data_IF_562623089476
#
_entry.id   IF_562623089476
#
_cell.length_a   1.000
_cell.length_b   1.000
_cell.length_c   1.000
_cell.angle_alpha   90.00
_cell.angle_beta   90.00
_cell.angle_gamma   90.00
#
_symmetry.space_group_name_H-M   'P 1'
#
loop_
_entity.id
_entity.type
_entity.pdbx_description
1 polymer ?
#
# COMPACT_ATOMS: atom_id res chain seq x y z
N UNK A 1 -11.70 6.31 -23.78
CA UNK A 1 -10.62 7.32 -24.65
C UNK A 1 -9.75 8.15 -23.77
N UNK A 2 -10.10 8.10 -22.44
CA UNK A 2 -9.96 9.47 -21.93
C UNK A 2 -8.14 9.94 -21.58
N UNK A 3 -7.70 8.84 -21.46
CA UNK A 3 -6.16 9.08 -21.06
C UNK A 3 -5.03 9.77 -22.68
N UNK A 4 -5.70 9.21 -23.62
CA UNK A 4 -4.95 9.51 -25.04
C UNK A 4 -5.71 10.74 -25.25
N UNK A 5 -6.59 11.60 -25.05
CA UNK A 5 -7.67 12.72 -25.43
C UNK A 5 -6.78 13.37 -24.48
N UNK A 6 -6.66 13.37 -22.93
CA UNK A 6 -5.78 14.32 -21.96
C UNK A 6 -4.37 14.30 -22.55
N UNK A 7 -3.92 13.33 -23.35
CA UNK A 7 -2.94 13.41 -23.82
C UNK A 7 -2.39 14.37 -25.25
N UNK A 8 -3.31 14.51 -25.93
CA UNK A 8 -3.85 15.44 -26.48
C UNK A 8 -3.92 16.60 -26.57
N UNK A 9 -4.91 17.03 -25.47
CA UNK A 9 -5.86 18.21 -24.79
C UNK A 9 -6.32 18.62 -25.62
N UNK A 10 -7.41 17.23 -25.84
CA UNK A 10 -8.78 17.01 -26.81
C UNK A 10 -9.56 16.36 -25.26
N UNK A 11 -9.27 16.83 -24.39
CA UNK A 11 -10.45 16.23 -23.16
C UNK A 11 -12.08 15.84 -23.94
N UNK A 12 -12.35 16.62 -24.02
CA UNK A 12 -13.82 16.86 -25.07
C UNK A 12 -14.30 15.39 -25.81
N UNK A 13 -12.88 15.13 -26.55
CA UNK A 13 -13.56 14.37 -27.31
C UNK A 13 -13.48 12.53 -27.35
N UNK A 14 -13.29 12.63 -25.95
CA UNK A 14 -13.59 11.11 -24.97
C UNK A 14 -14.94 10.49 -25.42
N UNK A 15 -15.84 11.23 -26.00
CA UNK A 15 -17.09 10.70 -26.32
C UNK A 15 -17.62 11.32 -27.68
N UNK A 16 -16.55 11.55 -28.63
CA UNK A 16 -16.74 11.83 -29.97
C UNK A 16 -16.47 10.60 -30.88
N UNK A 17 -17.62 9.30 -31.20
CA UNK A 17 -17.16 8.24 -32.04
C UNK A 17 -16.61 8.99 -33.23
N UNK A 18 -16.72 10.01 -34.25
CA UNK A 18 -16.14 9.85 -35.13
C UNK A 18 -14.24 10.97 -34.68
N UNK A 19 -14.23 10.83 -33.85
CA UNK A 19 -12.90 11.34 -33.66
C UNK A 19 -11.61 11.20 -34.64
N UNK A 20 -11.13 12.09 -35.27
CA UNK A 20 -10.39 12.12 -35.83
C UNK A 20 -8.55 11.35 -35.54
N UNK A 21 -8.30 11.05 -34.48
CA UNK A 21 -7.21 10.71 -33.83
C UNK A 21 -7.55 9.39 -32.97
N UNK A 22 -8.68 8.96 -32.88
CA UNK A 22 -8.83 7.25 -31.98
C UNK A 22 -10.16 6.96 -32.09
N UNK A 23 -10.67 5.76 -32.67
CA UNK A 23 -12.01 5.31 -32.92
C UNK A 23 -11.77 3.95 -31.79
N UNK A 24 -13.18 3.27 -31.70
CA UNK A 24 -13.26 2.00 -31.05
C UNK A 24 -13.33 1.35 -32.13
N UNK A 25 -13.34 -0.19 -31.48
CA UNK A 25 -14.10 -1.55 -33.07
C UNK A 25 -14.12 -2.40 -31.60
N UNK A 26 -15.41 -2.76 -31.16
CA UNK A 26 -15.71 -3.66 -30.25
C UNK A 26 -17.02 -4.07 -30.26
N UNK A 27 -17.36 -5.14 -29.98
CA UNK A 27 -18.12 -6.40 -29.89
C UNK A 27 -19.76 -5.89 -30.08
N UNK A 28 -19.87 -4.24 -28.95
CA UNK A 28 -21.25 -3.46 -28.90
C UNK A 28 -21.00 -2.40 -30.22
N UNK A 29 -20.00 -1.84 -30.42
CA UNK A 29 -19.97 -1.11 -31.67
C UNK A 29 -21.28 -1.72 -32.61
N UNK A 30 -21.81 -0.90 -33.42
CA UNK A 30 -22.42 -1.18 -34.48
C UNK A 30 -22.06 -1.37 -35.15
N UNK A 31 -22.99 -2.15 -36.24
CA UNK A 31 -22.15 -3.01 -37.33
C UNK A 31 -22.02 -1.74 -38.59
N UNK A 32 -22.96 -0.94 -38.61
CA UNK A 32 -23.02 0.13 -39.28
C UNK A 32 -21.04 0.80 -39.10
N UNK A 33 -21.02 1.66 -37.89
CA UNK A 33 -20.16 1.89 -37.25
C UNK A 33 -18.56 1.18 -37.56
N UNK A 34 -18.54 -0.05 -37.34
CA UNK A 34 -17.69 -0.99 -37.39
C UNK A 34 -17.44 -1.17 -38.93
N UNK A 35 -18.21 -1.02 -39.99
CA UNK A 35 -17.90 -0.93 -41.36
C UNK A 35 -17.61 0.33 -41.63
N UNK A 36 -18.14 1.93 -41.39
CA UNK A 36 -17.51 3.16 -41.58
C UNK A 36 -16.07 3.06 -40.52
N UNK A 37 -15.83 2.70 -39.68
CA UNK A 37 -14.58 2.55 -39.03
C UNK A 37 -13.11 2.30 -39.83
N UNK A 38 -13.78 1.01 -40.20
CA UNK A 38 -12.77 0.27 -41.07
C UNK A 38 -12.64 1.07 -42.20
N UNK A 39 -13.26 1.49 -42.77
CA UNK A 39 -13.62 2.06 -44.25
C UNK A 39 -12.28 3.27 -44.25
N UNK A 40 -13.23 4.45 -43.19
CA UNK A 40 -12.06 5.69 -42.93
C UNK A 40 -10.92 5.05 -42.20
N UNK A 41 -10.29 3.88 -41.53
CA UNK A 41 -9.02 3.86 -41.12
C UNK A 41 -8.06 3.46 -42.55
N UNK A 42 -8.97 2.61 -43.35
CA UNK A 42 -7.85 2.22 -44.56
C UNK A 42 -8.02 3.36 -45.56
N UNK A 43 -8.95 4.48 -45.29
CA UNK A 43 -8.46 5.79 -46.02
C UNK A 43 -8.11 6.48 -45.60
N UNK A 44 -7.32 6.17 -44.15
CA UNK A 44 -5.88 7.20 -43.36
C UNK A 44 -6.76 7.69 -42.69
N UNK A 45 -7.75 8.28 -42.76
CA UNK A 45 -8.85 9.51 -42.07
C UNK A 45 -7.99 9.49 -40.55
N UNK A 46 -7.86 8.49 -39.53
CA UNK A 46 -7.65 8.33 -38.58
C UNK A 46 -6.21 7.33 -38.63
N UNK A 47 -5.32 7.69 -37.14
CA UNK A 47 -4.39 6.64 -36.91
C UNK A 47 -4.75 5.48 -35.89
N UNK A 48 -5.19 5.65 -35.17
CA UNK A 48 -5.64 4.39 -33.93
C UNK A 48 -6.97 4.34 -34.09
N UNK A 49 -7.07 2.26 -34.06
CA UNK A 49 -7.83 1.54 -33.61
C UNK A 49 -7.51 0.76 -32.03
N UNK A 50 -8.63 1.53 -31.28
CA UNK A 50 -9.57 0.67 -29.94
C UNK A 50 -9.72 -0.62 -30.42
N UNK A 51 -9.36 -2.03 -30.35
CA UNK A 51 -10.07 -3.31 -30.50
C UNK A 51 -10.02 -3.85 -29.21
N UNK A 52 -11.20 -4.68 -29.29
CA UNK A 52 -11.09 -5.95 -28.45
C UNK A 52 -10.71 -6.83 -29.81
N UNK A 53 -10.75 -8.64 -29.15
CA UNK A 53 -10.20 -9.76 -30.01
C UNK A 53 -12.17 -9.30 -30.95
N UNK A 54 -13.09 -9.15 -31.04
CA UNK A 54 -14.00 -8.78 -31.93
C UNK A 54 -13.19 -8.04 -33.38
N UNK A 55 -12.53 -7.33 -33.48
CA UNK A 55 -11.85 -7.12 -34.37
C UNK A 55 -10.98 -8.47 -35.27
N UNK A 56 -11.86 -9.31 -35.49
CA UNK A 56 -11.83 -10.46 -35.62
C UNK A 56 -10.61 -11.28 -37.05
N UNK A 57 -10.72 -12.65 -37.07
CA UNK A 57 -9.71 -13.46 -37.85
C UNK A 57 -10.28 -12.73 -39.67
N UNK A 58 -9.63 -12.65 -40.46
CA UNK A 58 -9.69 -12.09 -41.84
C UNK A 58 -9.62 -11.17 -42.20
N UNK A 59 -9.85 -9.95 -41.31
CA UNK A 59 -9.47 -8.30 -41.91
C UNK A 59 -8.09 -8.13 -42.15
N UNK A 60 -7.96 -7.80 -43.49
CA UNK A 60 -6.73 -7.43 -44.39
C UNK A 60 -6.33 -5.69 -43.47
N UNK A 61 -5.40 -5.41 -42.59
CA UNK A 61 -4.82 -4.68 -41.87
C UNK A 61 -3.75 -4.13 -42.41
N UNK A 62 -3.61 -3.85 -43.93
CA UNK A 62 -2.23 -3.49 -44.20
C UNK A 62 -1.65 -2.54 -43.46
N UNK A 63 -2.29 -1.32 -43.03
CA UNK A 63 -1.67 -0.17 -42.18
C UNK A 63 -1.18 -0.54 -41.16
N UNK A 64 -1.91 -2.13 -40.12
CA UNK A 64 -1.12 -1.42 -39.21
C UNK A 64 0.34 -1.94 -38.96
N UNK A 65 0.83 -1.20 -38.37
CA UNK A 65 2.12 -1.13 -38.26
C UNK A 65 2.77 -1.29 -36.83
N UNK A 66 1.80 -0.79 -36.18
CA UNK A 66 2.21 -0.98 -34.47
C UNK A 66 1.24 -1.82 -33.82
N UNK A 67 1.39 -3.15 -32.88
CA UNK A 67 -0.21 -3.18 -32.01
C UNK A 67 0.25 -2.89 -30.57
N UNK A 68 -0.24 -2.75 -29.88
CA UNK A 68 -0.40 -1.97 -28.44
C UNK A 68 -1.07 -3.07 -28.04
N UNK A 69 -0.50 -4.17 -27.08
CA UNK A 69 -1.53 -4.95 -26.33
C UNK A 69 -1.46 -4.56 -24.86
N UNK A 70 -2.70 -4.57 -24.08
CA UNK A 70 -2.81 -4.04 -23.02
C UNK A 70 -3.34 -5.16 -21.92
N UNK A 71 -3.11 -5.57 -20.65
CA UNK A 71 -3.43 -6.28 -20.26
C UNK A 71 -3.33 -7.78 -19.94
N UNK A 72 -4.09 -8.84 -20.05
CA UNK A 72 -3.89 -10.13 -19.86
C UNK A 72 -4.57 -10.46 -20.90
N UNK A 73 -3.91 -11.71 -21.73
CA UNK A 73 -4.66 -12.49 -22.82
C UNK A 73 -3.76 -14.14 -22.86
N UNK A 74 -4.34 -15.00 -23.57
CA UNK A 74 -3.66 -16.41 -23.40
C UNK A 74 -3.03 -15.64 -24.65
N UNK A 75 -1.45 -16.69 -24.67
CA UNK A 75 -0.69 -16.39 -25.51
C UNK A 75 -1.02 -16.55 -26.90
N UNK A 76 -1.98 -17.55 -26.97
CA UNK A 76 -2.48 -17.86 -28.58
C UNK A 76 -3.86 -16.70 -29.09
N UNK A 77 -4.37 -16.11 -28.25
CA UNK A 77 -4.78 -14.96 -28.61
C UNK A 77 -4.50 -13.10 -28.67
N UNK A 78 -2.86 -13.74 -27.90
CA UNK A 78 -2.25 -11.85 -28.09
C UNK A 78 -1.13 -12.38 -29.23
N UNK A 79 -0.55 -13.50 -30.01
CA UNK A 79 -0.19 -13.93 -30.97
C UNK A 79 -1.30 -13.67 -32.36
N UNK A 80 -2.48 -13.89 -32.29
CA UNK A 80 -3.53 -13.28 -33.05
C UNK A 80 -3.50 -12.05 -33.10
N UNK A 81 -3.38 -11.24 -32.07
CA UNK A 81 -3.69 -10.18 -32.36
C UNK A 81 -2.09 -9.02 -32.83
N UNK A 82 -1.33 -9.62 -31.90
CA UNK A 82 0.58 -9.01 -33.04
C UNK A 82 0.63 -9.28 -34.18
N UNK A 83 0.09 -10.30 -34.72
CA UNK A 83 -0.19 -11.08 -36.18
C UNK A 83 -0.67 -9.88 -37.03
N UNK A 84 -1.39 -8.84 -36.33
CA UNK A 84 -1.92 -7.86 -37.57
C UNK A 84 -1.01 -6.50 -38.34
N UNK A 85 -0.06 -6.79 -37.03
CA UNK A 85 1.15 -5.86 -37.61
C UNK A 85 2.09 -6.28 -38.80
N UNK A 86 2.74 -5.70 -40.06
CA UNK A 86 2.85 -6.12 -40.85
C UNK A 86 2.86 -6.95 -41.89
N UNK A 87 1.36 -6.92 -42.15
CA UNK A 87 0.68 -7.26 -43.14
C UNK A 87 0.72 -6.63 -44.43
N UNK A 88 1.79 -5.69 -44.71
CA UNK A 88 2.38 -4.76 -45.81
C UNK A 88 3.91 -5.70 -46.14
N UNK A 89 4.12 -6.58 -45.27
CA UNK A 89 5.44 -7.24 -45.14
C UNK A 89 6.60 -6.50 -44.71
N UNK A 90 6.24 -5.36 -44.55
CA UNK A 90 7.22 -4.34 -43.47
C UNK A 90 7.50 -4.76 -42.28
N UNK A 91 8.02 -4.36 -41.83
CA UNK A 91 8.58 -4.62 -39.93
C UNK A 91 7.72 -4.43 -39.01
N UNK A 92 6.59 -5.09 -38.66
CA UNK A 92 5.67 -4.24 -37.60
C UNK A 92 6.01 -4.35 -36.00
N UNK A 93 5.61 -3.41 -34.99
CA UNK A 93 6.65 -3.37 -34.08
C UNK A 93 4.85 -3.88 -33.12
N UNK A 94 5.37 -4.43 -32.02
CA UNK A 94 4.29 -5.04 -30.72
C UNK A 94 4.50 -4.53 -29.30
N UNK A 95 3.72 -4.24 -28.96
CA UNK A 95 4.27 -3.61 -27.19
C UNK A 95 3.08 -4.48 -26.62
N UNK A 96 3.77 -5.26 -25.51
CA UNK A 96 3.13 -5.58 -24.47
C UNK A 96 2.96 -4.99 -23.59
N UNK A 97 1.93 -4.60 -22.56
CA UNK A 97 1.77 -4.25 -21.52
C UNK A 97 1.14 -4.74 -20.64
N UNK A 98 2.12 -5.85 -19.51
CA UNK A 98 1.68 -6.82 -18.82
C UNK A 98 1.95 -6.37 -17.07
N UNK A 99 0.85 -7.21 -16.78
CA UNK A 99 1.56 -6.93 -15.01
C UNK A 99 2.95 -7.62 -14.53
N UNK A 100 3.38 -6.66 -13.50
CA UNK A 100 4.72 -6.94 -13.06
C UNK A 100 4.72 -8.33 -12.58
N UNK A 101 3.85 -8.82 -11.47
CA UNK A 101 3.49 -9.80 -11.09
C UNK A 101 1.94 -10.59 -11.10
N UNK A 102 1.53 -11.11 -11.66
CA UNK A 102 0.71 -11.85 -12.07
C UNK A 102 -0.09 -12.95 -11.19
N UNK A 103 -1.39 -12.39 -10.48
CA UNK A 103 -1.71 -13.48 -9.38
C UNK A 103 -2.27 -15.04 -9.79
N UNK A 104 -1.11 -15.63 -9.33
CA UNK A 104 -0.95 -17.32 -9.28
C UNK A 104 -1.11 -17.52 -11.20
N UNK A 105 0.01 -16.38 -11.62
CA UNK A 105 0.79 -16.26 -12.73
C UNK A 105 2.26 -16.57 -12.43
N UNK A 106 2.99 -17.14 -13.50
CA UNK A 106 3.86 -17.46 -13.77
C UNK A 106 4.76 -16.54 -14.29
N UNK A 107 5.78 -15.78 -13.25
CA UNK A 107 6.48 -14.65 -14.25
C UNK A 107 7.90 -14.75 -14.16
N UNK A 108 8.75 -15.83 -13.73
CA UNK A 108 9.73 -15.91 -13.92
C UNK A 108 9.87 -17.66 -14.95
N UNK A 109 10.94 -17.89 -15.72
CA UNK A 109 10.95 -18.78 -16.28
C UNK A 109 11.42 -20.28 -15.31
N UNK A 110 11.84 -20.17 -14.00
CA UNK A 110 11.44 -20.65 -13.35
C UNK A 110 10.83 -21.38 -12.62
N UNK A 111 9.69 -20.36 -13.04
CA UNK A 111 8.25 -21.52 -12.33
C UNK A 111 7.88 -21.97 -13.57
N UNK A 112 8.34 -22.22 -14.78
CA UNK A 112 8.09 -23.28 -15.95
C UNK A 112 8.50 -24.40 -15.31
N UNK A 113 7.76 -25.35 -14.56
CA UNK A 113 8.01 -27.02 -14.77
C UNK A 113 8.01 -27.72 -16.18
N UNK A 114 9.11 -28.30 -16.77
CA UNK A 114 8.94 -29.13 -18.18
C UNK A 114 8.06 -30.44 -18.10
N UNK A 115 8.29 -30.72 -16.77
CA UNK A 115 7.58 -32.25 -16.39
C UNK A 115 6.15 -32.20 -16.30
N UNK A 116 5.53 -30.80 -16.47
CA UNK A 116 4.11 -30.33 -15.65
C UNK A 116 3.10 -30.27 -17.14
N UNK A 117 2.09 -30.69 -17.47
CA UNK A 117 1.27 -30.35 -18.41
C UNK A 117 0.77 -28.82 -18.46
N UNK A 118 1.06 -27.88 -19.69
CA UNK A 118 0.78 -26.93 -19.80
C UNK A 118 -1.18 -26.54 -20.36
N UNK A 119 -1.53 -25.87 -19.15
CA UNK A 119 -2.45 -25.32 -18.71
C UNK A 119 -3.08 -24.42 -19.97
N UNK A 120 -4.57 -24.20 -20.41
CA UNK A 120 -4.38 -22.79 -21.37
C UNK A 120 -3.78 -21.60 -21.13
N UNK A 121 -3.65 -21.10 -19.73
CA UNK A 121 -2.58 -19.93 -19.70
C UNK A 121 -1.68 -19.67 -20.21
N UNK A 122 -0.63 -21.11 -20.23
CA UNK A 122 0.82 -21.06 -20.60
C UNK A 122 0.90 -22.31 -21.99
N UNK A 123 -0.16 -22.36 -22.32
CA UNK A 123 0.29 -23.14 -23.87
C UNK A 123 -0.26 -22.30 -25.00
N UNK A 124 -0.16 -22.61 -26.44
CA UNK A 124 -0.63 -22.09 -27.61
C UNK A 124 -1.22 -22.93 -28.54
N UNK A 125 -2.54 -23.26 -28.54
CA UNK A 125 -3.43 -23.75 -29.53
C UNK A 125 -3.11 -23.71 -31.00
N UNK A 126 -2.12 -22.75 -31.44
CA UNK A 126 -1.76 -22.60 -33.25
C UNK A 126 -0.55 -23.56 -32.98
N UNK A 127 0.22 -23.47 -31.88
CA UNK A 127 1.07 -24.57 -32.38
C UNK A 127 1.19 -25.81 -32.80
N UNK A 128 2.07 -26.42 -33.85
CA UNK A 128 1.29 -28.16 -34.30
C UNK A 128 0.96 -28.99 -33.03
N UNK A 129 2.10 -28.62 -31.80
CA UNK A 129 2.43 -30.10 -30.68
C UNK A 129 1.59 -29.58 -29.32
N UNK A 130 0.69 -28.44 -29.84
CA UNK A 130 -0.06 -28.00 -28.48
C UNK A 130 0.35 -27.50 -27.22
N UNK A 131 1.47 -26.97 -27.10
CA UNK A 131 2.63 -26.74 -25.98
C UNK A 131 3.79 -25.80 -26.55
N UNK A 132 4.36 -25.04 -25.85
CA UNK A 132 5.14 -23.86 -26.25
C UNK A 132 6.56 -24.79 -25.29
N UNK A 133 7.79 -24.77 -26.33
CA UNK A 133 8.98 -25.61 -25.69
C UNK A 133 9.39 -25.00 -24.90
N UNK A 134 9.64 -25.14 -23.83
CA UNK A 134 10.69 -24.60 -22.63
C UNK A 134 12.20 -24.74 -22.26
N UNK A 135 12.80 -25.52 -23.90
CA UNK A 135 13.93 -26.02 -23.43
C UNK A 135 14.46 -26.04 -25.09
N UNK A 136 15.87 -25.20 -25.54
CA UNK A 136 16.26 -25.57 -27.08
C UNK A 136 16.55 -27.10 -27.24
N UNK A 137 17.00 -28.01 -26.69
CA UNK A 137 17.38 -29.61 -26.46
C UNK A 137 15.68 -30.08 -27.38
N UNK A 138 14.61 -29.80 -26.96
CA UNK A 138 13.17 -29.86 -27.58
C UNK A 138 13.45 -30.37 -28.66
N UNK A 139 13.00 -31.74 -29.56
CA UNK A 139 12.63 -32.01 -30.62
C UNK A 139 11.87 -30.93 -31.41
N UNK A 140 10.87 -30.74 -30.93
CA UNK A 140 9.84 -30.04 -32.11
C UNK A 140 10.36 -28.28 -32.08
N UNK A 141 11.29 -27.78 -31.14
CA UNK A 141 12.08 -26.57 -31.02
C UNK A 141 12.98 -26.89 -32.42
N UNK A 142 13.57 -27.95 -32.30
CA UNK A 142 15.12 -27.79 -33.03
C UNK A 142 14.63 -28.09 -34.45
N UNK A 143 12.91 -28.68 -34.79
CA UNK A 143 12.78 -28.85 -35.89
C UNK A 143 12.01 -27.57 -36.43
N UNK A 144 11.13 -26.93 -35.65
CA UNK A 144 10.28 -25.41 -36.02
C UNK A 144 12.11 -24.86 -36.44
N UNK A 145 12.93 -24.42 -35.74
CA UNK A 145 14.31 -24.01 -36.07
C UNK A 145 15.05 -24.00 -37.53
N UNK A 146 14.93 -25.49 -37.82
CA UNK A 146 14.57 -25.81 -38.96
C UNK A 146 14.38 -25.44 -40.21
N UNK A 147 13.30 -25.51 -40.05
CA UNK A 147 11.90 -25.06 -40.81
C UNK A 147 12.32 -23.89 -41.09
N UNK A 148 12.60 -22.95 -40.16
CA UNK A 148 12.37 -21.09 -39.92
C UNK A 148 13.55 -21.02 -41.07
N UNK A 149 14.99 -21.98 -41.09
CA UNK A 149 15.92 -21.36 -41.89
C UNK A 149 15.49 -22.12 -42.65
N UNK A 150 15.04 -23.05 -43.36
CA UNK A 150 15.32 -23.56 -44.78
C UNK A 150 13.89 -22.65 -45.62
N UNK A 151 13.16 -21.65 -45.02
CA UNK A 151 12.25 -21.02 -45.21
C UNK A 151 12.62 -19.75 -45.15
N UNK A 152 13.53 -19.39 -44.66
CA UNK A 152 14.76 -18.40 -45.12
C UNK A 152 13.94 -17.13 -44.09
N UNK A 153 13.43 -17.64 -43.25
CA UNK A 153 12.86 -16.34 -42.03
C UNK A 153 13.66 -15.67 -41.51
N UNK A 154 13.71 -14.53 -41.66
CA UNK A 154 14.65 -12.88 -40.33
C UNK A 154 14.69 -13.65 -39.33
N UNK A 155 15.85 -13.38 -38.55
CA UNK A 155 16.13 -13.38 -37.17
C UNK A 155 15.10 -12.52 -36.51
N UNK A 156 14.59 -12.78 -35.63
CA UNK A 156 14.11 -12.57 -34.11
C UNK A 156 14.92 -11.46 -33.60
N UNK A 157 13.66 -10.13 -33.36
CA UNK A 157 14.43 -9.23 -33.20
C UNK A 157 13.61 -8.69 -31.40
N UNK A 158 13.00 -9.45 -31.06
CA UNK A 158 11.94 -9.50 -29.95
C UNK A 158 13.28 -9.07 -28.77
N UNK A 159 12.64 -8.23 -28.01
CA UNK A 159 13.40 -8.35 -26.00
C UNK A 159 13.71 -8.96 -25.69
N UNK A 160 13.93 -10.21 -25.89
CA UNK A 160 14.89 -11.64 -25.55
C UNK A 160 15.68 -12.06 -26.16
N UNK A 161 15.73 -11.43 -27.90
CA UNK A 161 16.85 -12.31 -28.81
C UNK A 161 17.68 -10.86 -28.75
N UNK A 162 17.12 -10.24 -29.03
CA UNK A 162 17.91 -8.49 -28.64
C UNK A 162 17.54 -7.27 -27.78
N UNK A 163 17.94 -7.58 -26.38
CA UNK A 163 17.27 -6.56 -25.21
C UNK A 163 18.05 -5.29 -25.26
N UNK A 164 19.22 -5.09 -25.89
CA UNK A 164 20.09 -3.75 -26.07
C UNK A 164 19.14 -2.71 -26.97
N UNK A 165 19.12 -3.62 -28.00
CA UNK A 165 18.20 -3.07 -28.94
C UNK A 165 16.95 -2.57 -28.37
N UNK A 166 15.73 -3.03 -28.08
CA UNK A 166 14.92 -3.13 -27.26
C UNK A 166 14.55 -2.18 -26.38
N UNK A 167 15.51 -1.74 -25.29
CA UNK A 167 15.80 -0.92 -24.46
C UNK A 167 16.23 0.17 -25.12
N UNK A 168 16.82 0.40 -26.19
CA UNK A 168 17.51 1.84 -27.30
C UNK A 168 15.99 2.44 -27.47
N UNK A 169 15.34 1.39 -28.38
CA UNK A 169 14.30 1.14 -28.98
C UNK A 169 13.37 2.19 -27.88
N UNK A 170 13.06 1.57 -26.84
CA UNK A 170 11.87 2.24 -25.52
C UNK A 170 12.10 3.46 -25.39
N UNK A 171 14.04 3.80 -25.31
CA UNK A 171 13.92 5.35 -24.61
C UNK A 171 13.52 6.62 -25.57
N UNK A 172 13.03 6.04 -27.27
CA UNK A 172 13.31 6.88 -28.39
C UNK A 172 11.95 6.52 -28.74
N UNK A 173 11.11 5.26 -29.09
CA UNK A 173 9.86 5.41 -29.39
C UNK A 173 9.00 6.36 -29.43
N UNK A 174 8.82 7.43 -27.76
CA UNK A 174 7.77 8.34 -28.44
C UNK A 174 7.37 9.34 -29.37
N UNK A 175 9.13 9.15 -30.13
CA UNK A 175 9.34 10.23 -31.57
C UNK A 175 9.08 9.55 -32.71
N UNK A 176 8.40 8.68 -32.38
CA UNK A 176 8.28 7.54 -33.65
C UNK A 176 6.55 7.96 -34.38
N UNK A 177 6.84 8.16 -36.12
CA UNK A 177 5.82 8.31 -36.76
C UNK A 177 5.92 7.03 -37.96
N UNK A 178 5.46 7.68 -39.13
CA UNK A 178 4.89 6.81 -40.36
C UNK A 178 6.27 6.92 -40.64
N UNK A 179 7.45 7.79 -40.75
CA UNK A 179 8.15 7.93 -42.07
C UNK A 179 9.62 8.05 -41.34
N UNK A 180 9.36 7.61 -39.87
CA UNK A 180 10.64 7.46 -39.34
C UNK A 180 10.57 5.66 -38.75
N UNK A 181 9.19 5.20 -38.63
CA UNK A 181 9.76 4.09 -37.97
C UNK A 181 9.93 2.87 -38.44
N UNK A 182 10.40 2.69 -39.45
CA UNK A 182 11.38 1.65 -40.52
C UNK A 182 12.56 2.11 -40.13
N UNK A 183 12.96 2.87 -39.71
CA UNK A 183 14.33 3.37 -39.65
C UNK A 183 14.36 3.19 -37.80
N UNK A 184 13.76 3.31 -37.25
CA UNK A 184 14.00 3.37 -35.51
C UNK A 184 14.25 2.18 -35.50
N UNK A 185 13.41 1.66 -35.77
CA UNK A 185 13.33 -0.05 -35.63
C UNK A 185 14.21 -1.16 -36.25
N UNK A 186 15.28 -0.78 -37.42
CA UNK A 186 16.54 -1.27 -38.11
C UNK A 186 17.95 -0.99 -37.24
N UNK A 187 17.87 1.19 -36.93
CA UNK A 187 18.94 0.90 -35.93
C UNK A 187 18.30 2.26 -34.69
N UNK A 188 17.68 1.74 -33.43
CA UNK A 188 17.22 2.48 -32.62
C UNK A 188 18.12 3.39 -31.84
N UNK A 189 19.59 3.19 -32.01
CA UNK A 189 20.93 4.06 -31.36
C UNK A 189 21.46 5.07 -32.07
N UNK A 190 20.68 5.48 -33.73
CA UNK A 190 20.79 6.06 -34.68
C UNK A 190 19.71 7.44 -34.23
N UNK A 191 18.89 7.51 -32.82
CA UNK A 191 18.32 8.68 -32.32
C UNK A 191 18.60 8.93 -31.52
N UNK A 192 18.65 10.05 -31.34
CA UNK A 192 18.65 10.85 -29.88
C UNK A 192 17.57 11.21 -29.45
N UNK A 193 17.37 10.85 -28.41
CA UNK A 193 15.84 11.16 -27.88
C UNK A 193 15.99 12.77 -27.79
N UNK A 194 14.56 13.51 -27.63
CA UNK A 194 14.20 14.62 -28.09
C UNK A 194 13.51 14.72 -26.52
N UNK A 195 14.30 15.81 -26.10
CA UNK A 195 13.69 16.25 -24.74
C UNK A 195 12.31 17.09 -24.30
N UNK A 196 12.05 17.51 -25.36
CA UNK A 196 10.47 18.07 -25.51
C UNK A 196 9.65 17.56 -25.60
N UNK A 197 9.65 16.13 -25.63
CA UNK A 197 8.75 15.02 -25.64
C UNK A 197 8.10 14.90 -24.29
N UNK A 198 7.37 15.68 -23.67
CA UNK A 198 7.09 15.09 -22.15
C UNK A 198 5.83 14.35 -22.02
N UNK A 199 6.36 12.80 -21.34
CA UNK A 199 5.86 12.41 -20.98
C UNK A 199 4.68 12.51 -19.79
N UNK A 200 3.30 12.69 -19.89
CA UNK A 200 2.59 12.75 -19.09
C UNK A 200 2.62 11.68 -18.11
N UNK A 201 3.16 11.92 -16.87
CA UNK A 201 2.92 11.46 -15.90
C UNK A 201 1.46 11.25 -15.32
N UNK A 202 1.01 10.53 -14.98
CA UNK A 202 -0.04 10.27 -14.01
C UNK A 202 -0.15 10.83 -12.38
N UNK A 203 -0.57 11.77 -12.54
CA UNK A 203 -0.87 12.86 -11.42
C UNK A 203 -1.10 11.48 -10.40
N UNK A 204 0.01 11.10 -9.15
CA UNK A 204 -0.35 10.32 -8.24
C UNK A 204 -1.74 10.43 -7.94
N UNK A 205 -2.77 9.83 -7.45
CA UNK A 205 -4.08 10.61 -6.53
C UNK A 205 -3.15 10.99 -5.44
N UNK A 206 -3.79 12.11 -4.77
CA UNK A 206 -2.76 11.91 -3.79
C UNK A 206 -2.74 12.00 -2.77
N UNK A 207 -2.08 10.98 -1.97
CA UNK A 207 -2.35 10.45 -0.62
C UNK A 207 -3.22 11.16 0.14
N UNK A 208 -4.43 11.17 -0.18
CA UNK A 208 -4.87 12.06 0.37
C UNK A 208 -5.30 11.28 2.24
N UNK A 209 -5.27 11.85 2.87
CA UNK A 209 -4.91 11.06 4.28
C UNK A 209 -6.19 9.90 4.53
N UNK A 210 -5.93 8.94 4.84
CA UNK A 210 -6.91 7.77 5.49
C UNK A 210 -7.88 8.62 6.09
N UNK A 211 -9.19 8.68 5.77
CA UNK A 211 -10.19 9.41 6.35
C UNK A 211 -10.32 8.62 7.81
N UNK A 212 -10.63 9.27 8.71
CA UNK A 212 -11.09 8.62 10.17
C UNK A 212 -12.47 9.00 10.37
N UNK A 213 -12.28 8.07 11.58
CA UNK A 213 -14.27 8.29 12.13
C UNK A 213 -13.49 8.16 14.07
N UNK A 214 -13.86 8.94 14.65
CA UNK A 214 -13.92 9.25 16.00
C UNK A 214 -14.75 8.08 16.28
N UNK A 215 -16.20 8.13 15.66
CA UNK A 215 -17.17 7.58 16.38
C UNK A 215 -16.79 5.74 16.49
N UNK A 216 -17.75 4.84 16.98
CA UNK A 216 -17.59 3.73 17.53
C UNK A 216 -18.32 2.95 16.12
N UNK A 217 -18.45 1.57 15.97
CA UNK A 217 -18.81 1.21 14.76
C UNK A 217 -20.73 1.78 14.79
N UNK A 218 -21.31 1.19 16.25
CA UNK A 218 -22.59 1.26 16.46
C UNK A 218 -23.06 3.23 16.48
N UNK A 219 -22.39 3.94 16.89
CA UNK A 219 -22.85 5.64 16.65
C UNK A 219 -22.38 5.40 14.90
N UNK A 220 -21.29 5.30 14.71
CA UNK A 220 -21.33 5.47 13.15
C UNK A 220 -22.19 4.96 12.10
N UNK A 221 -22.70 3.77 12.67
CA UNK A 221 -24.09 3.55 11.79
C UNK A 221 -25.45 4.18 11.95
N UNK A 222 -25.38 4.49 13.14
CA UNK A 222 -26.43 5.64 13.45
C UNK A 222 -26.58 6.92 12.76
N UNK A 223 -25.45 7.42 12.27
CA UNK A 223 -25.29 8.30 11.59
C UNK A 223 -25.29 7.70 10.10
N UNK A 224 -24.66 6.68 9.51
CA UNK A 224 -25.44 6.61 8.56
C UNK A 224 -26.58 6.81 8.24
N UNK A 225 -27.52 5.83 9.22
CA UNK A 225 -28.77 5.62 8.87
C UNK A 225 -29.56 7.05 8.95
N UNK A 226 -29.02 7.87 9.67
CA UNK A 226 -29.70 9.06 10.17
C UNK A 226 -29.41 10.13 8.09
N UNK A 227 -28.25 9.75 7.94
CA UNK A 227 -27.92 10.78 6.65
C UNK A 227 -29.07 10.17 5.44
N UNK A 228 -29.15 9.06 5.55
CA UNK A 228 -29.99 8.44 4.20
C UNK A 228 -31.16 8.70 4.17
N UNK A 229 -31.88 8.45 5.33
CA UNK A 229 -33.29 8.44 6.18
C UNK A 229 -33.50 9.66 5.60
N UNK A 230 -32.71 11.04 6.19
CA UNK A 230 -32.55 12.45 5.80
C UNK A 230 -33.09 12.78 4.21
N UNK A 231 -31.46 11.94 3.57
CA UNK A 231 -31.61 12.32 2.57
C UNK A 231 -32.83 11.96 1.55
N UNK A 232 -33.56 10.67 1.61
CA UNK A 232 -34.48 10.56 1.15
C UNK A 232 -36.04 11.12 0.87
N UNK A 233 -36.02 12.56 2.67
CA UNK A 233 -37.11 12.71 3.11
C UNK A 233 -36.66 14.32 2.32
N UNK A 234 -35.25 14.43 2.05
CA UNK A 234 -35.16 16.14 1.27
C UNK A 234 -35.16 15.45 -0.57
N UNK A 235 -35.07 14.41 -1.12
CA UNK A 235 -35.10 13.87 -2.67
C UNK A 235 -36.83 13.70 -2.20
N UNK A 236 -37.39 13.66 -1.95
CA UNK A 236 -39.06 13.61 -2.52
C UNK A 236 -39.60 15.02 -2.12
N UNK A 237 -39.25 15.46 -1.12
CA UNK A 237 -39.41 17.21 -1.23
C UNK A 237 -39.16 17.93 -2.41
N UNK A 238 -37.80 17.41 -2.99
CA UNK A 238 -37.03 18.38 -3.87
C UNK A 238 -37.38 18.31 -5.66
N UNK A 239 -37.65 16.68 -5.95
CA UNK A 239 -37.87 16.07 -6.95
C UNK A 239 -39.22 15.70 -7.47
N UNK A 240 -39.42 15.54 -6.43
CA UNK A 240 -41.00 14.62 -6.46
C UNK A 240 -41.02 13.17 -6.57
N UNK A 241 -42.61 12.76 -6.26
CA UNK A 241 -42.07 11.17 -6.35
C UNK A 241 -42.24 10.48 -7.48
N UNK A 242 -41.19 10.82 -8.58
CA UNK A 242 -41.23 10.21 -10.07
C UNK A 242 -40.81 8.93 -9.85
N UNK A 243 -41.59 8.01 -10.49
CA UNK A 243 -41.37 6.71 -10.40
C UNK A 243 -39.96 6.24 -10.79
N UNK A 244 -39.50 7.15 -11.96
CA UNK A 244 -38.13 6.62 -12.63
C UNK A 244 -36.77 6.89 -11.96
N UNK A 245 -36.80 7.53 -10.61
CA UNK A 245 -35.69 7.80 -9.74
C UNK A 245 -35.76 7.86 -8.74
N UNK A 246 -34.73 7.06 -7.89
CA UNK A 246 -34.82 6.23 -6.68
C UNK A 246 -33.57 6.97 -5.85
N UNK A 247 -33.63 7.73 -4.56
CA UNK A 247 -33.13 8.57 -3.94
C UNK A 247 -31.65 7.77 -3.87
N UNK A 248 -31.42 6.42 -3.16
CA UNK A 248 -30.42 5.64 -3.22
C UNK A 248 -29.59 5.66 -4.59
N UNK A 249 -29.95 5.90 -5.62
CA UNK A 249 -29.19 5.99 -7.17
C UNK A 249 -28.28 7.04 -6.89
N UNK A 250 -28.82 8.43 -6.09
CA UNK A 250 -27.86 9.64 -5.66
C UNK A 250 -27.28 9.56 -4.25
N UNK A 251 -27.65 8.81 -3.54
CA UNK A 251 -26.79 9.31 -1.94
C UNK A 251 -27.51 8.06 -1.48
N UNK A 252 -26.94 6.60 -1.04
CA UNK A 252 -27.42 5.34 -0.82
C UNK A 252 -26.38 5.35 0.17
N UNK A 253 -26.65 4.27 1.27
CA UNK A 253 -25.44 3.18 2.09
C UNK A 253 -24.35 3.51 2.00
N UNK A 254 -23.83 3.18 0.50
CA UNK A 254 -22.24 3.19 0.21
C UNK A 254 -21.70 4.79 0.08
N UNK A 255 -22.59 5.64 -0.16
CA UNK A 255 -21.76 7.13 0.11
C UNK A 255 -22.05 7.41 1.54
N UNK A 256 -23.18 7.50 1.61
CA UNK A 256 -23.21 7.99 3.43
C UNK A 256 -22.11 6.80 4.30
N UNK A 257 -21.81 6.05 4.33
CA UNK A 257 -20.25 5.38 4.57
C UNK A 257 -19.01 5.32 4.12
N UNK A 258 -19.19 6.03 2.95
CA UNK A 258 -17.75 6.68 2.64
C UNK A 258 -17.82 8.17 2.82
N UNK A 259 -18.47 9.02 3.32
CA UNK A 259 -18.53 9.96 3.95
C UNK A 259 -18.33 9.95 5.81
N UNK A 260 -18.82 9.24 6.23
CA UNK A 260 -18.53 8.67 7.76
C UNK A 260 -17.36 7.98 8.27
N UNK A 261 -16.75 7.38 7.51
CA UNK A 261 -15.42 6.84 7.59
C UNK A 261 -14.55 8.21 7.50
N UNK A 262 -14.76 9.16 6.83
CA UNK A 262 -14.30 10.50 6.52
C UNK A 262 -14.60 11.46 7.45
N UNK A 263 -15.42 11.73 8.92
CA UNK A 263 -16.56 12.55 9.36
C UNK A 263 -15.51 13.54 10.16
N UNK A 264 -14.34 12.61 10.32
CA UNK A 264 -13.29 13.77 11.56
C UNK A 264 -12.79 14.51 10.60
N UNK A 265 -12.36 14.49 9.35
CA UNK A 265 -11.85 15.67 8.47
C UNK A 265 -12.91 16.85 7.76
N UNK A 266 -13.85 16.19 7.77
CA UNK A 266 -15.01 16.98 7.31
C UNK A 266 -15.46 18.05 7.92
N UNK A 267 -15.45 17.32 9.79
CA UNK A 267 -15.85 18.49 10.71
C UNK A 267 -14.76 19.14 11.40
N UNK A 268 -13.38 18.80 10.97
CA UNK A 268 -12.38 19.72 11.90
C UNK A 268 -12.48 20.78 11.78
N UNK A 269 -13.08 21.69 10.48
CA UNK A 269 -13.12 23.10 9.71
C UNK A 269 -14.40 23.49 9.93
N UNK A 270 -14.20 24.78 10.78
CA UNK A 270 -15.83 25.63 10.51
C UNK A 270 -15.74 26.50 9.62
N UNK A 271 -17.24 26.64 8.90
CA UNK A 271 -17.42 26.07 8.47
C UNK A 271 -17.35 24.58 7.51
N UNK A 272 -17.63 23.28 7.40
CA UNK A 272 -17.23 22.40 7.58
C UNK A 272 -16.83 22.40 6.17
N UNK A 273 -15.99 21.06 5.84
CA UNK A 273 -15.44 20.93 4.10
C UNK A 273 -15.73 20.18 3.18
N UNK A 274 -16.68 21.21 2.86
CA UNK A 274 -17.85 20.90 1.51
C UNK A 274 -16.90 19.81 0.26
N UNK A 275 -15.77 20.67 -0.14
CA UNK A 275 -15.10 20.32 -1.23
C UNK A 275 -14.76 18.33 -0.82
N UNK A 276 -14.27 18.73 0.29
CA UNK A 276 -14.19 17.35 0.73
C UNK A 276 -15.04 16.16 1.11
N UNK A 277 -16.29 16.74 1.49
CA UNK A 277 -17.46 16.07 1.50
C UNK A 277 -17.85 15.59 0.09
N UNK A 278 -18.11 16.52 -1.07
CA UNK A 278 -18.66 16.16 -2.49
C UNK A 278 -17.32 15.38 -2.93
N UNK A 279 -16.14 15.12 -2.84
CA UNK A 279 -15.25 14.52 -2.95
C UNK A 279 -15.60 13.12 -2.89
N UNK A 280 -16.25 12.67 -1.22
CA UNK A 280 -16.18 11.50 -0.79
C UNK A 280 -17.45 11.35 -1.34
N UNK A 281 -18.62 11.51 -1.27
CA UNK A 281 -20.21 11.31 -1.85
C UNK A 281 -19.88 10.45 -3.02
N UNK A 282 -19.39 11.00 -3.86
CA UNK A 282 -18.97 10.55 -5.43
C UNK A 282 -20.22 10.66 -6.14
N UNK A 283 -19.62 10.16 -7.08
CA UNK A 283 -21.43 10.60 -8.32
C UNK A 283 -21.91 11.62 -9.18
N UNK A 284 -22.91 11.45 -9.89
CA UNK A 284 -23.64 12.17 -10.03
C UNK A 284 -24.49 12.94 -8.94
N UNK A 285 -24.21 14.45 -8.52
CA UNK A 285 -25.47 15.17 -7.46
C UNK A 285 -25.94 16.22 -8.13
N UNK A 286 -27.26 16.56 -7.73
CA UNK A 286 -28.02 18.08 -7.94
C UNK A 286 -27.46 19.12 -7.26
N UNK A 287 -27.89 20.45 -8.06
CA UNK A 287 -27.75 21.43 -7.02
C UNK A 287 -28.57 21.32 -5.74
N UNK A 288 -27.49 21.96 -4.54
CA UNK A 288 -27.96 21.85 -3.38
C UNK A 288 -27.91 20.16 -2.51
N UNK A 289 -27.63 19.42 -2.94
CA UNK A 289 -27.75 18.38 -2.28
C UNK A 289 -26.04 18.26 -1.29
N UNK A 290 -25.71 18.64 -1.89
CA UNK A 290 -24.03 18.43 -0.98
C UNK A 290 -24.29 19.17 0.27
N UNK A 291 -25.13 20.61 0.28
CA UNK A 291 -25.43 21.69 1.43
C UNK A 291 -26.27 21.04 2.36
N UNK A 292 -27.07 20.27 1.90
CA UNK A 292 -28.55 19.13 2.23
C UNK A 292 -27.74 18.04 3.83
N UNK A 293 -26.69 17.34 2.78
CA UNK A 293 -26.00 16.89 3.40
C UNK A 293 -24.88 17.40 4.64
N UNK A 294 -24.33 18.37 4.59
CA UNK A 294 -23.66 19.41 5.31
C UNK A 294 -24.24 19.39 6.51
N UNK A 295 -25.77 19.87 6.06
CA UNK A 295 -27.01 20.52 7.26
C UNK A 295 -27.09 19.20 7.56
N UNK A 296 -27.81 17.77 7.20
CA UNK A 296 -27.80 16.74 8.32
C UNK A 296 -26.92 16.64 9.22
N UNK A 297 -25.59 16.61 8.48
CA UNK A 297 -24.61 16.27 9.45
C UNK A 297 -24.26 17.30 10.77
N UNK A 298 -24.92 18.59 10.67
CA UNK A 298 -24.91 19.50 11.75
C UNK A 298 -26.19 19.27 12.96
N UNK A 299 -27.08 19.03 12.13
CA UNK A 299 -28.38 18.42 13.37
C UNK A 299 -28.33 16.84 13.46
N UNK A 300 -27.44 15.95 13.10
CA UNK A 300 -27.15 14.85 13.70
C UNK A 300 -25.87 14.98 15.37
N UNK A 301 -24.75 15.95 14.62
CA UNK A 301 -23.92 16.68 16.02
C UNK A 301 -24.87 17.43 16.81
N UNK A 302 -25.56 18.37 16.39
CA UNK A 302 -26.52 19.06 17.28
C UNK A 302 -27.84 18.24 18.16
N UNK A 303 -27.79 17.08 17.90
CA UNK A 303 -29.54 16.52 18.30
C UNK A 303 -28.71 15.93 19.25
N UNK A 304 -29.76 15.01 20.10
CA UNK A 304 -29.79 14.55 21.08
C UNK A 304 -29.43 13.59 21.69
N UNK A 305 -29.12 12.88 20.62
CA UNK A 305 -28.19 11.44 20.19
C UNK A 305 -26.70 11.48 20.66
N UNK A 306 -26.04 12.64 19.98
CA UNK A 306 -25.06 12.91 19.92
C UNK A 306 -24.71 13.82 21.32
N UNK A 307 -25.60 14.43 22.24
CA UNK A 307 -25.42 15.16 23.43
C UNK A 307 -24.80 13.31 24.22
N UNK A 308 -26.11 12.76 24.20
CA UNK A 308 -25.74 11.40 25.28
C UNK A 308 -24.37 10.83 24.77
N UNK A 309 -23.82 10.62 23.66
CA UNK A 309 -22.65 10.43 23.71
C UNK A 309 -21.72 11.11 24.07
N UNK A 310 -21.65 12.15 23.87
CA UNK A 310 -20.83 13.01 24.66
C UNK A 310 -20.95 12.91 26.06
N UNK A 311 -21.84 12.77 26.81
CA UNK A 311 -22.04 12.60 27.96
C UNK A 311 -21.29 11.75 28.46
N UNK A 312 -21.38 10.36 27.46
CA UNK A 312 -20.65 8.83 28.02
C UNK A 312 -19.43 8.65 27.99
N UNK A 313 -19.27 9.61 27.12
CA UNK A 313 -17.95 9.91 26.78
C UNK A 313 -17.42 10.35 27.72
N UNK A 314 -17.91 11.70 28.69
CA UNK A 314 -17.19 12.36 29.47
C UNK A 314 -16.89 11.59 30.86
N UNK A 315 -18.31 10.73 30.76
CA UNK A 315 -18.44 9.93 32.23
C UNK A 315 -17.40 8.87 32.21
N UNK A 316 -17.27 8.10 30.99
CA UNK A 316 -15.75 6.96 30.77
C UNK A 316 -14.98 7.78 31.30
N UNK A 317 -14.17 9.33 31.09
CA UNK A 317 -13.11 9.37 31.12
C UNK A 317 -13.00 10.10 32.72
N UNK A 318 -13.78 10.77 33.12
CA UNK A 318 -13.85 11.16 34.61
C UNK A 318 -13.60 9.86 35.03
N UNK A 319 -14.49 8.48 34.99
CA UNK A 319 -14.09 7.44 36.01
C UNK A 319 -12.84 6.72 35.29
N UNK A 320 -12.18 6.62 34.30
CA UNK A 320 -11.00 6.23 34.24
C UNK A 320 -9.84 6.86 35.03
N UNK A 321 -9.83 8.43 34.90
CA UNK A 321 -9.04 9.30 36.07
C UNK A 321 -9.17 9.51 36.78
N UNK A 322 -10.69 9.41 37.98
CA UNK A 322 -10.77 8.83 39.29
C UNK A 322 -10.18 7.56 39.46
N UNK A 323 -10.05 6.55 38.63
CA UNK A 323 -9.57 4.76 39.06
C UNK A 323 -7.97 5.76 38.86
N UNK A 324 -7.10 6.07 37.72
CA UNK A 324 -6.06 6.13 37.85
C UNK A 324 -5.68 7.01 39.30
N UNK A 325 -6.30 8.04 39.75
CA UNK A 325 -5.83 8.65 41.19
C UNK A 325 -5.87 8.06 42.38
N UNK A 326 -7.04 6.97 42.51
CA UNK A 326 -7.13 6.13 43.52
C UNK A 326 -5.49 5.01 43.32
N UNK A 327 -5.30 4.75 42.26
CA UNK A 327 -3.89 3.59 42.33
C UNK A 327 -2.86 4.69 42.23
N UNK A 328 -2.81 5.96 42.10
CA UNK A 328 -1.67 6.72 42.52
C UNK A 328 -1.41 7.26 43.66
N UNK A 329 -2.61 7.10 44.49
CA UNK A 329 -3.06 7.45 45.99
C UNK A 329 -2.60 5.90 46.58
N UNK A 330 -3.13 5.30 46.50
CA UNK A 330 -2.55 3.51 47.73
C UNK A 330 -1.17 3.30 46.98
N UNK A 331 -0.57 3.52 45.88
CA UNK A 331 0.86 3.57 45.34
C UNK A 331 1.67 4.18 46.61
N UNK A 332 1.42 5.35 46.57
CA UNK A 332 2.07 6.86 47.64
C UNK A 332 1.75 6.21 49.15
N UNK A 333 0.73 5.47 49.57
CA UNK A 333 0.86 5.17 50.65
C UNK A 333 1.32 4.41 51.05
N UNK A 334 1.34 3.24 50.07
CA UNK A 334 2.79 2.03 50.27
C UNK A 334 3.91 2.42 50.35
N UNK A 335 4.37 3.45 49.64
CA UNK A 335 5.82 3.84 49.57
C UNK A 335 5.95 4.67 50.93
N UNK A 336 5.07 5.50 51.62
CA UNK A 336 5.20 6.45 52.96
C UNK A 336 5.21 4.72 54.07
N UNK A 337 4.48 3.52 54.30
CA UNK A 337 4.56 2.78 54.78
C UNK A 337 5.82 1.65 54.98
N UNK A 338 6.17 1.98 53.48
CA UNK A 338 7.53 1.00 53.57
C UNK A 338 8.94 1.99 53.91
N UNK A 339 8.46 3.30 53.26
CA UNK A 339 9.55 4.30 54.39
C UNK A 339 9.68 3.98 55.67
N UNK A 340 8.50 4.28 56.37
CA UNK A 340 8.54 4.10 57.71
C UNK A 340 8.70 2.57 58.23
N UNK A 341 8.26 1.47 58.07
CA UNK A 341 9.26 0.65 57.89
C UNK A 341 10.61 0.33 57.98
N UNK A 342 11.44 0.86 57.17
CA UNK A 342 12.34 0.99 56.72
C UNK A 342 13.13 1.40 57.93
N UNK A 343 12.36 2.95 58.70
CA UNK A 343 12.73 4.03 59.74
C UNK A 343 12.80 3.04 61.44
N UNK A 344 11.58 2.08 61.36
CA UNK A 344 11.65 1.08 62.50
C UNK A 344 12.46 -0.10 62.21
N UNK A 345 13.01 -0.50 61.69
CA UNK A 345 14.01 -1.94 61.51
C UNK A 345 15.30 -1.26 61.68
N UNK A 346 15.71 0.06 60.89
CA UNK A 346 17.12 0.26 61.16
C UNK A 346 17.04 1.13 62.58
N UNK A 347 15.75 1.44 63.63
CA UNK A 347 16.08 1.52 64.91
C UNK A 347 16.51 0.35 65.91
N UNK A 348 15.39 -0.79 64.98
CA UNK A 348 15.73 -2.08 66.01
C UNK A 348 16.87 -2.22 66.11
N UNK A 349 17.49 -2.24 64.89
CA UNK A 349 18.57 -2.85 64.65
C UNK A 349 19.52 -2.28 65.41
N UNK A 350 19.67 -0.85 65.68
CA UNK A 350 20.93 0.10 66.26
C UNK A 350 20.42 -0.25 67.52
N UNK A 351 19.46 -0.69 68.34
CA UNK A 351 18.91 -1.05 69.87
C UNK A 351 19.61 -2.54 69.92
N UNK A 352 19.49 -3.31 69.11
CA UNK A 352 20.14 -4.46 68.87
C UNK A 352 22.00 -4.78 69.50
N UNK A 353 22.28 -3.99 68.38
CA UNK A 353 23.35 -3.77 68.33
C UNK A 353 24.15 -2.91 70.06
N UNK A 354 23.55 -1.81 70.34
CA UNK A 354 23.80 -1.66 71.83
C UNK A 354 23.37 -2.64 72.54
N UNK A 355 22.52 -3.35 72.66
CA UNK A 355 22.43 -4.56 73.70
C UNK A 355 23.52 -5.77 73.51
N UNK A 356 24.01 -5.62 72.52
CA UNK A 356 25.12 -6.84 72.32
C UNK A 356 26.30 -6.33 72.46
N UNK A 357 26.56 -5.14 72.35
CA UNK A 357 27.55 -3.98 72.72
C UNK A 357 27.85 -4.18 74.48
N UNK A 358 26.68 -4.09 75.09
CA UNK A 358 26.48 -3.85 76.33
C UNK A 358 26.92 -5.18 77.27
N UNK A 359 26.50 -6.10 76.19
CA UNK A 359 26.64 -7.87 77.17
C UNK A 359 27.85 -7.73 76.95
N UNK A 360 28.70 -7.36 75.70
CA UNK A 360 29.95 -7.91 75.64
C UNK A 360 30.75 -6.71 76.94
N UNK A 361 30.14 -5.99 76.97
CA UNK A 361 31.54 -5.26 77.74
C UNK A 361 30.90 -5.59 79.53
N UNK A 362 30.00 -6.16 79.64
CA UNK A 362 29.45 -6.44 81.01
C UNK A 362 30.60 -7.90 80.80
N UNK A 363 30.51 -8.62 80.35
CA UNK A 363 31.39 -9.89 80.35
C UNK A 363 32.52 -9.65 80.58
N UNK A 364 33.29 -8.91 79.38
CA UNK A 364 34.54 -8.10 79.43
C UNK A 364 34.81 -7.80 81.06
N UNK A 365 34.10 -6.79 81.63
CA UNK A 365 34.40 -6.50 82.50
C UNK A 365 34.07 -7.76 83.77
N UNK A 366 33.52 -8.45 84.07
CA UNK A 366 33.51 -9.99 85.02
C UNK A 366 34.55 -10.89 84.91
N UNK A 367 35.45 -10.44 83.10
CA UNK A 367 36.28 -11.22 83.27
C UNK A 367 37.94 -10.90 83.95
N UNK A 368 37.98 -9.36 83.47
CA UNK A 368 38.87 -8.60 84.14
C UNK A 368 38.56 -8.53 85.68
N UNK A 369 37.54 -8.77 86.51
CA UNK A 369 37.33 -9.03 87.62
C UNK A 369 38.13 -10.01 87.83
N UNK A 370 38.08 -11.09 87.48
CA UNK A 370 38.35 -12.66 87.33
C UNK A 370 39.78 -12.40 87.53
N UNK A 371 40.71 -12.11 86.49
CA UNK A 371 41.89 -11.62 86.07
C UNK A 371 42.41 -10.98 87.53
N UNK A 372 41.75 -9.66 88.31
CA UNK A 372 42.34 -9.02 89.14
C UNK A 372 42.12 -9.64 90.53
N UNK A 373 41.27 -11.03 90.54
CA UNK A 373 40.96 -12.05 92.04
C UNK A 373 42.19 -12.70 91.61
N UNK A 374 42.21 -13.40 90.84
CA UNK A 374 43.44 -14.05 90.34
C UNK A 374 45.10 -14.01 90.68
N UNK A 375 44.88 -12.35 90.17
CA UNK A 375 46.56 -11.65 90.64
C UNK A 375 46.62 -11.88 91.99
N UNK A 376 45.52 -11.47 92.75
CA UNK A 376 45.51 -11.14 94.32
C UNK A 376 46.14 -12.95 94.84
N UNK A 377 46.06 -13.81 94.12
CA UNK A 377 46.32 -15.13 94.57
C UNK A 377 47.35 -15.80 94.60
N UNK A 378 48.60 -15.03 93.96
CA UNK A 378 49.85 -16.28 93.32
C UNK A 378 51.13 -15.14 93.73
N UNK A 379 51.88 -15.72 94.73
CA UNK A 379 53.26 -15.41 94.65
C UNK A 379 54.52 -14.71 94.17
N UNK A 380 55.10 -13.72 94.25
CA UNK A 380 56.38 -13.40 93.17
C UNK A 380 57.41 -14.43 93.43
N UNK A 381 57.95 -14.27 91.77
CA UNK A 381 59.53 -14.57 91.70
C UNK A 381 59.88 -13.88 90.12
N UNK A 382 61.07 -13.29 90.89
CA UNK A 382 61.77 -12.71 90.34
C UNK A 382 62.02 -12.82 88.27
N UNK A 383 62.52 -12.46 87.53
CA UNK A 383 63.73 -12.45 86.95
C UNK A 383 64.04 -12.61 85.54
N UNK A 384 64.57 -11.79 84.75
CA UNK A 384 65.34 -11.51 83.82
C UNK A 384 64.82 -12.15 82.14
N UNK A 385 64.63 -11.65 81.09
CA UNK A 385 65.10 -10.15 80.37
C UNK A 385 66.22 -10.53 78.74
N UNK A 386 65.85 -9.92 77.85
CA UNK A 386 66.56 -9.89 76.61
C UNK A 386 65.46 -9.37 75.72
N UNK A 387 66.53 -8.27 74.93
CA UNK A 387 65.99 -7.51 73.74
C UNK A 387 66.45 -8.21 72.21
N UNK A 388 65.37 -8.66 71.10
CA UNK A 388 65.98 -8.68 70.16
C UNK A 388 65.66 -7.44 68.89
N UNK A 389 66.16 -6.83 68.28
CA UNK A 389 65.79 -5.88 67.13
C UNK A 389 65.59 -7.23 66.10
N UNK A 390 64.95 -6.63 65.05
CA UNK A 390 64.98 -6.59 63.77
C UNK A 390 64.19 -6.30 62.66
N UNK A 391 64.11 -5.25 61.55
CA UNK A 391 63.49 -4.94 60.82
C UNK A 391 62.63 -5.68 59.80
N UNK A 392 62.51 -4.86 58.85
CA UNK A 392 61.47 -5.56 57.14
C UNK A 392 60.15 -5.56 57.66
N UNK A 393 59.69 -5.32 56.30
CA UNK A 393 59.68 -4.46 55.18
C UNK A 393 58.31 -4.67 54.37
N UNK A 394 58.13 -3.54 53.65
CA UNK A 394 57.48 -3.98 52.56
C UNK A 394 55.62 -4.00 52.48
N UNK A 395 54.96 -2.60 51.95
CA UNK A 395 53.54 -2.63 51.01
C UNK A 395 53.61 -3.99 49.73
N UNK A 396 52.63 -4.15 49.28
CA UNK A 396 51.50 -3.03 48.90
C UNK A 396 49.64 -2.99 48.50
N UNK A 397 49.05 -2.33 48.12
CA UNK A 397 48.78 -2.66 47.04
C UNK A 397 46.62 -2.96 46.90
N UNK A 398 46.01 -2.03 46.35
CA UNK A 398 44.39 -2.07 45.73
C UNK A 398 43.40 -2.43 46.83
N UNK A 399 42.43 -2.01 46.17
CA UNK A 399 42.28 -1.40 44.81
C UNK A 399 40.51 -1.61 44.76
N UNK A 400 39.59 -1.38 44.07
CA UNK A 400 38.27 -1.14 43.63
C UNK A 400 37.43 0.04 44.87
#
# INVERSE_FOLDING_TARGET
MKVVNDARHTSKHKYDPLSPFIRRYHLVTGDNEKASNMEDYSNGKFPIISSTMALGLGQNLKRVRCVIHMGRGDPASIVQMVGRCGGDGKTGLALLFMEPVRLKGKNHEADFDPDCLQNDDVRMDVWPHGYIPLSTEDPNYIAEKSRERNALFYSCRCSNCLPLDAEALLKVIQQMNVDNMDAMLQEPFAFQKDQSIVIMTRKQKSNHPKGTCKYSDIDAAHLINHLVTSFEGFFVRTLGGAEELVASQFFGLAQATAVVKTIDQIIQVDPHNLDLLEQKMGGGFFPGQVKWIDHAITEWLDGEYNQYLQEEIAAQAAEKTYKAQVEALEKQQLKEQAADNRKILAEAKRLEKQLIAAQKRLLDAKEQQRISDEKKTMPNTCCIGTQTKLGIGTTPSRGD
#
